data_IF_318518174085
#
_entry.id   IF_318518174085
#
_cell.length_a   1.000
_cell.length_b   1.000
_cell.length_c   1.000
_cell.angle_alpha   90.00
_cell.angle_beta   90.00
_cell.angle_gamma   90.00
#
_symmetry.space_group_name_H-M   'P 1'
#
loop_
_entity.id
_entity.type
_entity.pdbx_description
1 polymer ?
#
# COMPACT_ATOMS: atom_id res chain seq x y z
N UNK A 1 2.94 -2.64 -21.94
CA UNK A 1 3.98 -1.55 -21.57
C UNK A 1 4.06 -1.40 -20.21
N UNK A 2 2.85 -0.54 -19.25
CA UNK A 2 3.33 -0.45 -17.70
C UNK A 2 3.60 -1.13 -17.36
N UNK A 3 3.39 -2.70 -17.94
CA UNK A 3 3.82 -3.99 -17.03
C UNK A 3 5.56 -4.43 -17.25
N UNK A 4 5.51 -4.20 -18.25
CA UNK A 4 7.21 -3.54 -18.29
C UNK A 4 8.46 -2.95 -17.79
N UNK A 5 7.63 -1.05 -17.48
CA UNK A 5 8.32 -0.83 -16.35
C UNK A 5 8.33 -0.60 -15.21
N UNK A 6 6.55 -1.71 -15.09
CA UNK A 6 6.98 -1.93 -13.55
C UNK A 6 7.89 -3.76 -13.54
N UNK A 7 7.96 -4.36 -14.38
CA UNK A 7 9.00 -5.43 -14.29
C UNK A 7 10.38 -4.80 -13.91
N UNK A 8 10.85 -3.74 -14.87
CA UNK A 8 12.08 -3.34 -14.75
C UNK A 8 12.28 -2.41 -13.47
N UNK A 9 11.52 -1.85 -13.11
CA UNK A 9 12.01 -1.19 -11.66
C UNK A 9 11.62 -1.76 -10.30
N UNK A 10 10.84 -2.96 -10.33
CA UNK A 10 10.94 -3.88 -9.58
C UNK A 10 12.21 -4.83 -9.59
N UNK A 11 12.79 -5.23 -10.48
CA UNK A 11 14.04 -6.45 -10.94
C UNK A 11 15.16 -5.01 -10.58
N UNK A 12 15.47 -3.69 -10.51
CA UNK A 12 16.26 -2.81 -9.74
C UNK A 12 16.23 -2.60 -8.45
N UNK A 13 14.95 -3.15 -8.36
CA UNK A 13 14.82 -2.82 -6.79
C UNK A 13 15.43 -4.11 -5.81
N UNK A 14 15.74 -4.82 -6.23
CA UNK A 14 16.11 -6.38 -5.72
C UNK A 14 17.62 -5.55 -5.34
N UNK A 15 18.17 -4.84 -5.94
CA UNK A 15 19.87 -4.33 -5.64
C UNK A 15 19.85 -3.28 -5.22
N UNK A 16 19.16 -2.36 -5.63
CA UNK A 16 19.25 -0.69 -5.19
C UNK A 16 17.78 -0.40 -5.19
N UNK A 17 18.62 0.90 -4.01
CA UNK A 17 17.39 2.24 -3.41
C UNK A 17 16.63 2.91 -4.29
N UNK A 18 15.60 2.91 -4.57
CA UNK A 18 14.45 3.19 -5.10
C UNK A 18 15.71 5.33 -5.63
N UNK A 19 16.01 5.42 -4.80
CA UNK A 19 16.86 6.97 -5.13
C UNK A 19 18.30 6.39 -5.89
N UNK A 20 18.86 5.64 -5.66
CA UNK A 20 19.87 5.10 -6.60
C UNK A 20 19.69 5.17 -7.95
N UNK A 21 18.23 4.32 -8.48
CA UNK A 21 17.60 4.03 -9.95
C UNK A 21 17.63 5.53 -10.79
N UNK A 22 18.12 5.25 -11.89
CA UNK A 22 17.74 6.97 -12.61
C UNK A 22 16.68 6.28 -13.32
N UNK A 23 15.96 7.06 -14.09
CA UNK A 23 14.83 6.63 -15.04
C UNK A 23 15.26 6.09 -16.56
N UNK A 24 17.21 6.41 -16.60
CA UNK A 24 17.46 6.00 -17.77
C UNK A 24 17.37 4.14 -17.56
N UNK A 25 18.03 4.31 -16.17
CA UNK A 25 17.91 2.51 -16.12
C UNK A 25 16.47 1.74 -16.24
N UNK A 26 15.58 2.78 -15.79
CA UNK A 26 14.32 1.87 -16.11
C UNK A 26 14.20 1.82 -17.83
N UNK A 27 14.34 2.47 -18.17
CA UNK A 27 14.16 2.95 -19.78
C UNK A 27 15.00 1.45 -20.40
N UNK A 28 16.17 2.03 -19.96
CA UNK A 28 17.07 0.67 -20.77
C UNK A 28 16.83 -0.84 -20.69
N UNK A 29 16.57 -1.15 -19.33
CA UNK A 29 16.04 -2.59 -18.89
C UNK A 29 14.46 -2.50 -19.56
N UNK A 30 13.55 -1.99 -19.10
CA UNK A 30 12.38 -1.55 -20.02
C UNK A 30 11.70 -1.90 -21.37
N UNK A 31 12.91 -1.91 -22.05
CA UNK A 31 12.77 -1.29 -23.14
C UNK A 31 11.99 -0.31 -24.13
N UNK A 32 11.42 0.73 -23.22
CA UNK A 32 10.51 1.47 -23.40
C UNK A 32 11.25 2.95 -23.49
N UNK A 33 10.35 4.13 -24.76
CA UNK A 33 11.37 4.99 -24.85
C UNK A 33 10.62 6.02 -23.40
N UNK A 34 11.70 7.00 -23.79
CA UNK A 34 11.61 8.34 -22.70
C UNK A 34 10.61 8.86 -22.59
N UNK A 35 9.70 9.48 -24.27
CA UNK A 35 8.60 10.00 -24.40
C UNK A 35 7.56 9.68 -24.08
N UNK A 36 7.57 7.79 -24.10
CA UNK A 36 6.22 7.24 -23.58
C UNK A 36 5.88 6.77 -22.04
N UNK A 37 7.33 6.71 -21.45
CA UNK A 37 7.17 7.03 -19.81
C UNK A 37 6.91 7.76 -19.34
N UNK A 38 7.30 9.39 -20.06
CA UNK A 38 6.86 10.66 -19.38
C UNK A 38 5.33 10.77 -20.05
N UNK A 39 4.93 10.32 -20.34
CA UNK A 39 3.22 10.56 -21.02
C UNK A 39 2.78 9.61 -20.27
N UNK A 40 3.10 8.49 -18.73
CA UNK A 40 2.53 8.12 -18.00
C UNK A 40 2.96 8.62 -16.61
N UNK A 41 4.25 8.72 -16.58
CA UNK A 41 4.75 8.89 -14.96
C UNK A 41 5.67 9.78 -15.10
N UNK A 42 5.50 10.99 -14.07
CA UNK A 42 6.20 12.26 -13.75
C UNK A 42 7.49 11.71 -13.32
N UNK A 43 7.72 10.80 -12.20
CA UNK A 43 9.48 10.52 -12.40
C UNK A 43 8.74 8.89 -11.60
N UNK A 44 10.25 8.33 -11.18
CA UNK A 44 10.34 6.81 -11.03
C UNK A 44 9.38 6.43 -9.75
N UNK A 45 9.38 7.44 -8.99
CA UNK A 45 8.52 7.22 -7.19
C UNK A 45 6.67 7.20 -8.20
N UNK A 46 6.36 8.10 -9.21
CA UNK A 46 5.12 8.05 -9.70
C UNK A 46 4.65 6.59 -10.12
N UNK A 47 5.67 6.08 -10.65
CA UNK A 47 5.80 4.28 -11.51
C UNK A 47 5.77 3.61 -10.34
N UNK A 48 6.46 3.87 -9.21
CA UNK A 48 6.33 2.90 -8.16
C UNK A 48 5.16 2.49 -7.12
N UNK A 49 4.43 4.36 -7.04
CA UNK A 49 3.05 4.34 -6.25
C UNK A 49 2.24 3.74 -7.05
N UNK A 50 1.91 4.36 -8.68
CA UNK A 50 0.91 3.39 -9.22
C UNK A 50 1.10 1.97 -9.40
N UNK A 51 2.31 1.66 -9.41
CA UNK A 51 2.49 0.03 -9.58
C UNK A 51 1.68 -0.43 -7.88
N UNK A 52 2.24 0.04 -6.92
CA UNK A 52 1.37 -0.69 -5.43
C UNK A 52 -0.35 -0.19 -5.84
N UNK A 53 -0.65 0.65 -5.91
CA UNK A 53 -2.20 1.12 -5.97
C UNK A 53 -2.51 0.29 -6.98
N UNK A 54 -2.17 0.20 -8.37
CA UNK A 54 -2.74 -0.65 -9.13
C UNK A 54 -2.82 -2.47 -8.47
N UNK A 55 -1.69 -2.87 -8.22
CA UNK A 55 -1.50 -4.27 -7.74
C UNK A 55 -2.41 -4.70 -6.45
N UNK A 56 -2.51 -3.88 -5.87
CA UNK A 56 -3.49 -3.51 -4.28
C UNK A 56 -5.14 -4.04 -5.02
N UNK A 57 -5.20 -2.90 -6.22
CA UNK A 57 -6.99 -3.02 -6.56
C UNK A 57 -6.98 -3.78 -7.47
N UNK A 58 -6.43 -4.48 -8.28
CA UNK A 58 -6.59 -5.28 -9.41
C UNK A 58 -6.51 -6.68 -9.07
N UNK A 59 -5.04 -6.98 -7.74
CA UNK A 59 -4.56 -8.25 -7.66
C UNK A 59 -5.29 -8.95 -6.17
N UNK A 60 -5.25 -7.86 -5.24
CA UNK A 60 -5.34 -8.11 -3.91
C UNK A 60 -6.77 -8.02 -3.00
N UNK A 61 -7.54 -7.28 -3.19
CA UNK A 61 -8.95 -6.99 -2.76
C UNK A 61 -9.77 -7.35 -3.68
N UNK A 62 -10.57 -8.28 -2.73
CA UNK A 62 -12.01 -8.79 -3.59
C UNK A 62 -13.47 -7.92 -2.33
N UNK A 63 -14.02 -7.73 -3.19
CA UNK A 63 -15.18 -7.00 -2.15
C UNK A 63 -15.95 -7.87 -1.00
N UNK A 64 -15.19 -9.00 -1.05
CA UNK A 64 -15.81 -10.00 -0.17
C UNK A 64 -14.91 -10.17 1.33
N UNK A 65 -13.96 -9.59 0.77
CA UNK A 65 -13.08 -10.19 1.97
C UNK A 65 -13.04 -9.35 3.34
N UNK A 66 -12.79 -9.85 3.87
CA UNK A 66 -13.15 -9.57 5.48
C UNK A 66 -11.52 -8.16 5.98
N UNK A 67 -11.62 -7.40 6.59
CA UNK A 67 -10.90 -6.57 6.86
C UNK A 67 -9.39 -7.24 7.84
N UNK A 68 -9.62 -8.68 8.72
CA UNK A 68 -8.27 -9.16 8.38
C UNK A 68 -7.79 -9.50 7.40
N UNK A 69 -8.14 -10.77 6.54
CA UNK A 69 -8.35 -10.86 5.21
C UNK A 69 -7.27 -10.05 4.15
N UNK A 70 -8.07 -8.62 4.93
CA UNK A 70 -7.29 -7.54 3.61
C UNK A 70 -6.15 -6.94 4.34
N UNK A 71 -5.52 -7.02 5.86
CA UNK A 71 -4.47 -7.11 6.40
C UNK A 71 -3.21 -8.17 5.90
N UNK A 72 -4.01 -9.50 5.95
CA UNK A 72 -3.04 -10.61 5.48
C UNK A 72 -2.49 -10.33 4.83
N UNK A 73 -3.43 -10.30 3.77
CA UNK A 73 -3.18 -10.21 2.09
C UNK A 73 -2.15 -9.16 1.86
N UNK A 74 -2.31 -8.20 2.79
CA UNK A 74 -1.46 -6.80 2.33
C UNK A 74 0.06 -7.04 2.65
N UNK A 75 -0.45 -7.93 4.20
CA UNK A 75 1.36 -8.19 4.70
C UNK A 75 2.04 -9.23 4.26
N UNK A 76 1.03 -10.45 3.39
CA UNK A 76 1.86 -11.49 2.20
C UNK A 76 2.37 -10.36 1.36
N UNK A 77 1.73 -9.93 0.39
CA UNK A 77 2.13 -9.08 -0.77
C UNK A 77 3.24 -8.63 -0.47
N UNK A 78 3.67 -7.73 0.80
CA UNK A 78 4.88 -7.01 1.06
C UNK A 78 5.41 -7.85 1.41
N UNK A 79 5.76 -8.98 1.98
CA UNK A 79 6.51 -10.10 2.67
C UNK A 79 7.36 -11.03 1.76
N UNK A 80 6.52 -11.15 0.37
CA UNK A 80 6.82 -11.80 -0.95
C UNK A 80 7.99 -10.89 -1.40
N UNK A 81 7.73 -9.39 -1.56
CA UNK A 81 8.48 -8.62 -1.90
C UNK A 81 9.29 -8.02 -1.02
N UNK A 82 9.87 -8.68 -0.09
CA UNK A 82 10.88 -7.61 0.99
C UNK A 82 11.83 -6.94 0.66
N UNK A 83 12.48 -7.13 -0.07
CA UNK A 83 14.02 -6.81 -0.63
C UNK A 83 13.37 -5.27 -1.70
N UNK A 84 12.51 -5.47 -2.20
CA UNK A 84 11.74 -3.96 -3.03
C UNK A 84 11.06 -2.90 -1.87
N UNK A 85 10.23 -3.90 -1.09
CA UNK A 85 9.86 -2.79 0.02
C UNK A 85 11.09 -2.16 1.22
N UNK A 86 11.60 -2.97 1.11
CA UNK A 86 12.59 -2.21 2.45
C UNK A 86 13.85 -1.28 1.27
N UNK A 87 14.26 -1.46 0.31
CA UNK A 87 14.39 -0.59 -0.81
C UNK A 87 13.44 0.93 -0.71
N UNK A 88 12.20 0.54 -0.94
CA UNK A 88 11.36 1.83 -1.51
C UNK A 88 11.06 2.77 -0.08
N UNK A 89 10.96 2.23 0.69
CA UNK A 89 10.79 2.88 2.26
C UNK A 89 11.98 3.58 3.07
N UNK A 90 12.70 3.69 2.47
CA UNK A 90 14.68 4.02 2.60
C UNK A 90 14.27 5.67 2.02
N UNK A 91 13.81 6.03 1.01
CA UNK A 91 13.24 7.23 0.27
C UNK A 91 12.37 7.96 1.30
N UNK A 92 12.72 8.98 1.44
CA UNK A 92 12.15 10.35 2.24
C UNK A 92 11.69 11.51 1.72
N UNK A 93 12.37 11.53 0.50
CA UNK A 93 11.92 13.03 -0.35
C UNK A 93 10.54 12.93 -1.04
N UNK A 94 10.47 14.28 -1.75
CA UNK A 94 8.77 14.31 -2.54
C UNK A 94 8.62 13.19 -3.07
N UNK A 95 7.25 13.11 -3.17
CA UNK A 95 6.70 11.79 -3.80
C UNK A 95 7.28 10.16 -3.04
N UNK A 96 7.74 10.45 -1.77
CA UNK A 96 8.45 9.18 -1.15
C UNK A 96 7.00 7.73 -1.31
N UNK A 97 7.67 6.60 -1.70
CA UNK A 97 6.47 5.83 -0.92
C UNK A 97 5.27 5.88 0.23
N UNK A 98 6.24 6.61 1.26
CA UNK A 98 5.46 6.21 2.52
C UNK A 98 4.32 7.31 2.34
N UNK A 99 4.58 8.39 1.98
CA UNK A 99 3.98 9.37 2.11
C UNK A 99 2.70 9.16 1.26
N UNK A 100 2.61 8.15 0.17
CA UNK A 100 1.80 8.15 -0.94
C UNK A 100 1.15 6.76 -0.12
N UNK A 101 1.54 6.08 0.47
CA UNK A 101 0.68 4.29 1.43
C UNK A 101 0.55 5.26 2.35
N UNK A 102 0.98 6.06 3.03
CA UNK A 102 -0.36 6.85 4.39
C UNK A 102 -1.40 7.40 3.83
N UNK A 103 -1.60 8.07 2.61
CA UNK A 103 -2.67 8.98 2.32
C UNK A 103 -3.39 7.60 1.29
N UNK A 104 -2.85 6.97 1.05
CA UNK A 104 -3.55 5.63 -0.14
C UNK A 104 -4.19 5.06 1.42
N UNK A 105 -3.77 4.52 2.04
CA UNK A 105 -4.20 3.63 3.61
C UNK A 105 -5.44 4.73 4.41
N UNK A 106 -5.35 6.05 4.29
CA UNK A 106 -6.47 6.62 4.95
C UNK A 106 -7.91 7.00 3.98
N UNK A 107 -7.25 6.99 2.65
CA UNK A 107 -8.31 6.77 1.76
C UNK A 107 -9.24 5.43 1.54
N UNK A 108 -8.41 4.40 1.53
CA UNK A 108 -8.64 3.12 1.32
C UNK A 108 -9.66 2.45 3.07
N UNK A 109 -9.07 2.98 3.72
CA UNK A 109 -9.69 2.89 5.15
C UNK A 109 -11.26 3.99 5.20
N UNK A 110 -11.50 5.26 4.96
CA UNK A 110 -12.39 5.98 4.80
C UNK A 110 -13.55 5.28 4.10
N UNK A 111 -12.74 5.22 2.47
CA UNK A 111 -14.15 4.49 1.55
C UNK A 111 -14.33 3.17 1.77
N UNK A 112 -13.87 2.41 2.71
CA UNK A 112 -13.94 0.83 3.28
C UNK A 112 -15.36 0.80 4.07
N UNK A 113 -14.94 2.09 5.49
CA UNK A 113 -16.12 2.08 6.56
C UNK A 113 -17.16 2.74 5.67
N UNK A 114 -17.00 4.21 5.24
CA UNK A 114 -18.43 4.38 4.36
C UNK A 114 -19.22 3.71 3.80
N UNK A 115 -18.55 2.93 3.03
CA UNK A 115 -18.86 1.69 2.04
C UNK A 115 -19.89 0.79 2.61
N UNK A 116 -19.42 -0.19 3.88
CA UNK A 116 -19.55 -1.29 4.66
C UNK A 116 -20.86 -0.59 5.64
N UNK A 117 -21.06 0.36 5.99
CA UNK A 117 -21.39 0.93 7.29
C UNK A 117 -22.65 1.94 6.11
N UNK A 118 -22.72 2.08 5.18
CA UNK A 118 -23.98 3.31 4.59
C UNK A 118 -23.97 4.53 4.79
N UNK A 119 -22.82 4.89 5.87
CA UNK A 119 -22.50 5.84 6.33
C UNK A 119 -22.12 7.37 5.21
N UNK A 120 -23.19 8.23 5.32
CA UNK A 120 -23.36 9.72 4.54
C UNK A 120 -22.33 10.67 4.94
N UNK A 121 -22.01 10.40 6.22
CA UNK A 121 -20.91 11.40 6.71
C UNK A 121 -20.02 10.73 7.39
N UNK A 122 -18.81 11.11 7.37
CA UNK A 122 -17.36 10.67 8.59
C UNK A 122 -17.57 12.17 9.75
N UNK A 123 -17.94 11.57 10.77
CA UNK A 123 -17.61 12.24 12.13
C UNK A 123 -16.84 12.43 12.41
N UNK A 124 -16.12 14.24 13.18
CA UNK A 124 -14.69 14.26 13.46
C UNK A 124 -14.11 13.19 14.51
N UNK A 125 -14.92 12.77 15.25
CA UNK A 125 -14.33 11.93 15.79
C UNK A 125 -13.90 10.26 14.90
N UNK A 126 -14.79 9.65 13.93
CA UNK A 126 -14.35 8.87 13.57
C UNK A 126 -13.10 9.16 12.59
N UNK A 127 -13.32 10.33 11.77
CA UNK A 127 -12.10 10.59 10.81
C UNK A 127 -10.98 10.58 11.99
N UNK A 128 -10.91 11.18 13.15
CA UNK A 128 -9.41 10.92 14.27
C UNK A 128 -9.21 9.75 14.50
N UNK A 129 -10.13 8.32 14.65
CA UNK A 129 -10.43 7.28 14.83
C UNK A 129 -9.48 6.78 13.57
N UNK A 130 -9.86 7.34 12.51
CA UNK A 130 -9.36 6.46 11.06
C UNK A 130 -7.45 7.16 10.78
N UNK A 131 -7.35 7.87 11.22
CA UNK A 131 -5.89 9.07 11.29
C UNK A 131 -5.10 7.87 12.33
N UNK A 132 -5.04 7.96 13.54
CA UNK A 132 -4.95 7.84 13.98
C UNK A 132 -4.60 6.37 14.29
N UNK A 133 -5.25 5.24 13.42
CA UNK A 133 -4.97 4.06 12.91
C UNK A 133 -4.19 3.93 11.79
N UNK A 134 -4.33 4.85 10.66
CA UNK A 134 -3.33 4.31 9.61
C UNK A 134 -2.09 5.18 9.93
N UNK A 135 -1.85 6.49 10.63
CA UNK A 135 -0.51 6.42 11.13
C UNK A 135 0.09 4.97 12.31
N UNK A 136 -0.66 4.35 13.05
CA UNK A 136 0.00 3.42 14.06
C UNK A 136 0.36 2.22 13.14
N UNK A 137 -0.53 2.25 11.89
CA UNK A 137 -0.19 0.89 11.16
C UNK A 137 0.71 0.92 10.19
N UNK A 138 0.83 2.37 9.42
CA UNK A 138 2.23 2.36 8.57
C UNK A 138 3.63 2.61 9.49
N UNK A 139 3.79 3.16 10.93
CA UNK A 139 4.90 3.26 11.94
C UNK A 139 5.32 1.28 12.18
N UNK A 140 4.38 0.97 12.17
CA UNK A 140 4.37 -0.50 12.61
C UNK A 140 4.56 -1.39 11.45
N UNK A 141 4.17 -0.98 9.87
CA UNK A 141 4.65 -1.39 8.68
C UNK A 141 6.24 -1.09 8.78
N UNK A 142 6.97 0.43 8.70
CA UNK A 142 7.98 0.73 8.57
C UNK A 142 8.69 -0.20 9.36
N UNK A 143 8.28 -0.64 10.71
CA UNK A 143 9.54 -1.16 11.68
C UNK A 143 9.25 -2.47 11.43
N UNK A 144 8.33 -3.36 10.61
CA UNK A 144 8.39 -4.32 10.32
C UNK A 144 9.57 -4.65 9.06
N UNK A 145 9.30 -3.89 8.35
CA UNK A 145 10.07 -4.01 7.03
C UNK A 145 11.99 -3.57 7.45
N UNK A 146 11.72 -3.04 8.46
CA UNK A 146 13.03 -2.63 8.66
C UNK A 146 13.74 -3.41 10.13
N UNK A 147 12.94 -4.07 10.57
CA UNK A 147 13.21 -5.55 11.53
C UNK A 147 13.52 -6.68 10.70
N UNK A 148 13.80 -7.15 9.36
CA UNK A 148 13.45 -7.52 8.47
C UNK A 148 12.48 -8.81 8.14
N UNK A 149 11.05 -7.88 8.72
CA UNK A 149 10.14 -8.83 8.79
C UNK A 149 9.82 -10.02 9.58
N UNK A 150 10.17 -10.11 10.74
CA UNK A 150 10.12 -11.35 11.83
C UNK A 150 9.35 -11.40 12.66
N UNK A 151 8.07 -11.13 12.35
CA UNK A 151 6.67 -11.41 12.21
C UNK A 151 5.83 -12.02 11.50
N UNK A 152 5.55 -13.22 11.52
CA UNK A 152 5.00 -13.81 9.90
C UNK A 152 3.84 -12.45 9.42
N UNK A 153 3.16 -12.42 8.08
CA UNK A 153 2.09 -11.91 7.89
C UNK A 153 0.89 -12.40 9.06
N UNK A 154 0.56 -13.55 8.87
CA UNK A 154 -0.34 -13.96 9.86
C UNK A 154 -0.63 -13.02 11.28
N UNK A 155 0.77 -13.17 11.54
CA UNK A 155 1.12 -12.86 13.15
C UNK A 155 1.20 -10.94 13.38
N UNK A 156 1.38 -10.70 12.22
CA UNK A 156 1.38 -8.96 12.19
C UNK A 156 -0.39 -8.64 11.40
N UNK A 157 -1.03 -9.45 10.92
CA UNK A 157 -2.33 -8.79 10.41
C UNK A 157 -3.35 -8.89 11.84
N UNK A 158 -3.11 -10.32 12.50
CA UNK A 158 -3.83 -10.65 13.68
C UNK A 158 -3.69 -9.53 14.75
N UNK A 159 -2.28 -9.22 14.62
CA UNK A 159 -1.79 -7.65 15.89
C UNK A 159 -2.29 -6.37 15.17
N UNK A 160 -2.61 -6.21 14.24
CA UNK A 160 -3.31 -5.01 13.73
C UNK A 160 -4.58 -5.06 13.97
N UNK A 161 -5.16 -5.62 13.77
CA UNK A 161 -6.89 -6.13 13.68
C UNK A 161 -7.23 -6.07 15.43
N UNK A 162 -6.09 -6.77 16.06
CA UNK A 162 -6.96 -7.34 17.14
C UNK A 162 -6.66 -5.38 17.99
N UNK A 163 -5.69 -5.05 17.84
CA UNK A 163 -5.34 -3.40 18.24
C UNK A 163 -6.06 -2.32 17.55
N UNK A 164 -7.21 -2.56 16.39
CA UNK A 164 -7.68 -1.67 16.09
C UNK A 164 -9.05 -1.01 17.16
N UNK A 165 -8.51 0.59 17.25
CA UNK A 165 -9.64 1.01 17.96
C UNK A 165 -11.51 0.30 17.59
N UNK A 166 -12.16 0.06 18.54
CA UNK A 166 -13.14 -0.11 18.85
C UNK A 166 -14.25 0.68 17.82
N UNK A 167 -14.14 2.00 17.76
CA UNK A 167 -15.19 2.63 16.56
C UNK A 167 -14.80 2.24 15.32
N UNK A 168 -13.41 1.58 15.35
CA UNK A 168 -13.32 1.49 13.69
C UNK A 168 -13.91 0.03 13.02
N UNK A 169 -13.68 -1.13 14.32
CA UNK A 169 -13.75 -2.20 14.22
C UNK A 169 -15.04 -3.17 14.20
N UNK A 170 -16.58 -2.14 14.91
CA UNK A 170 -17.69 -1.95 13.50
C UNK A 170 -18.02 -1.79 12.38
N UNK A 171 -17.17 -0.98 12.01
CA UNK A 171 -17.32 -0.51 10.60
C UNK A 171 -16.45 -1.32 9.70
N UNK A 172 -15.20 -1.64 10.21
CA UNK A 172 -14.39 -2.31 9.11
C UNK A 172 -14.35 -3.88 9.11
N UNK A 173 -14.85 -4.24 10.32
CA UNK A 173 -14.84 -5.87 10.32
C UNK A 173 -16.08 -5.85 9.58
N UNK A 174 -17.76 -5.24 9.22
CA UNK A 174 -18.70 -5.74 8.75
C UNK A 174 -18.39 -6.15 7.19
N UNK A 175 -19.35 -7.27 7.15
CA UNK A 175 -18.93 -7.90 5.77
C UNK A 175 -20.03 -6.90 5.11
N UNK A 176 -19.74 -6.93 3.73
CA UNK A 176 -20.16 -6.26 2.51
C UNK A 176 -22.13 -6.51 2.98
N UNK A 177 -22.65 -5.83 3.11
CA UNK A 177 -24.11 -6.12 3.20
C UNK A 177 -24.49 -6.33 1.68
N UNK A 178 -24.63 -7.91 1.14
CA UNK A 178 -24.97 -7.58 -0.45
C UNK A 178 -26.56 -7.63 -0.17
N UNK A 179 -26.50 -6.63 -1.13
CA UNK A 179 -27.66 -5.48 -1.66
C UNK A 179 -28.65 -7.23 -3.18
N UNK A 180 -29.25 -7.79 -1.81
CA UNK A 180 -30.97 -8.36 -2.48
C UNK A 180 -31.36 -7.35 -3.26
#
# INVERSE_FOLDING_TARGET
MKKHLYNAIFDLMQDHRIDQISTDMILRKSDISRATFYRYFKDKYDLMNWYYASYIKEELFHSEDNWEQICNKSAEFIYERKLFFQNAIKYKGQNSFIEFIQKYYQDFCTATYVSRNNSQAVSTELKFAIDYHCAGTIQIFISWVNSDMKLSPKELAALLCNNMPDILKSGLNATAQTHT
#
